data_IF_738896596352
#
_entry.id   IF_738896596352
#
_cell.length_a   1.000
_cell.length_b   1.000
_cell.length_c   1.000
_cell.angle_alpha   90.00
_cell.angle_beta   90.00
_cell.angle_gamma   90.00
#
_symmetry.space_group_name_H-M   'P 1'
#
loop_
_entity.id
_entity.type
_entity.pdbx_description
1 polymer ?
#
# COMPACT_ATOMS: atom_id res chain seq x y z
N UNK A 1 -6.78 -0.95 -5.75
CA UNK A 1 -7.29 -0.44 -7.35
C UNK A 1 -6.16 0.02 -7.60
N UNK A 2 -4.71 -0.73 -8.59
CA UNK A 2 -4.20 -0.27 -9.40
C UNK A 2 -4.13 -1.12 -10.78
N UNK A 3 -4.73 -2.13 -10.45
CA UNK A 3 -4.67 -2.75 -11.93
C UNK A 3 -5.69 -2.41 -13.21
N UNK A 4 -6.73 -1.49 -12.12
CA UNK A 4 -7.96 -0.59 -13.03
C UNK A 4 -6.91 0.75 -14.09
N UNK A 5 -6.54 1.36 -13.23
CA UNK A 5 -5.52 2.38 -13.58
C UNK A 5 -4.84 2.09 -14.93
N UNK A 6 -3.99 1.42 -14.42
CA UNK A 6 -3.06 0.52 -15.51
C UNK A 6 -3.07 -0.33 -16.47
N UNK A 7 -4.20 -1.00 -16.51
CA UNK A 7 -5.17 -1.94 -17.27
C UNK A 7 -6.24 -1.66 -17.83
N UNK A 8 -6.87 -0.73 -17.29
CA UNK A 8 -8.62 -0.68 -17.77
C UNK A 8 -9.14 -1.84 -17.25
N UNK A 9 -10.94 -1.35 -17.15
CA UNK A 9 -11.46 -1.92 -16.68
C UNK A 9 -11.83 -3.49 -17.26
N UNK A 10 -11.45 -4.03 -18.04
CA UNK A 10 -11.63 -5.39 -19.01
C UNK A 10 -10.89 -6.46 -17.89
N UNK A 11 -10.00 -5.39 -17.32
CA UNK A 11 -8.79 -6.71 -16.53
C UNK A 11 -9.11 -6.42 -14.74
N UNK A 12 -10.54 -6.32 -14.62
CA UNK A 12 -11.36 -6.49 -13.58
C UNK A 12 -12.07 -7.63 -13.63
N UNK A 13 -12.37 -8.07 -14.80
CA UNK A 13 -13.06 -9.59 -14.84
C UNK A 13 -12.17 -10.76 -14.72
N UNK A 14 -12.79 -11.80 -13.71
CA UNK A 14 -12.39 -12.95 -13.68
C UNK A 14 -11.45 -14.09 -14.71
N UNK A 15 -11.66 -13.13 -16.07
CA UNK A 15 -11.50 -14.44 -17.18
C UNK A 15 -9.68 -14.05 -17.42
N UNK A 16 -9.00 -12.48 -16.87
CA UNK A 16 -7.88 -11.82 -16.67
C UNK A 16 -6.98 -12.11 -15.52
N UNK A 17 -8.01 -12.21 -14.33
CA UNK A 17 -7.53 -11.50 -12.86
C UNK A 17 -7.13 -12.88 -12.61
N UNK A 18 -5.64 -13.29 -12.16
CA UNK A 18 -5.68 -14.60 -11.78
C UNK A 18 -4.06 -14.22 -10.88
N UNK A 19 -4.18 -13.08 -9.99
CA UNK A 19 -2.79 -13.68 -8.54
C UNK A 19 -3.53 -13.34 -7.13
N UNK A 20 -3.91 -14.76 -6.96
CA UNK A 20 -4.42 -14.51 -5.81
C UNK A 20 -3.04 -14.56 -4.47
N UNK A 21 -3.45 -13.79 -3.48
CA UNK A 21 -1.97 -13.96 -2.25
C UNK A 21 -1.68 -15.13 -1.70
N UNK A 22 -2.32 -16.28 -2.25
CA UNK A 22 -2.24 -17.94 -2.00
C UNK A 22 -0.92 -18.26 -2.91
N UNK A 23 -0.54 -18.02 -3.93
CA UNK A 23 0.38 -18.62 -4.58
C UNK A 23 1.98 -17.91 -4.00
N UNK A 24 1.88 -16.26 -3.65
CA UNK A 24 3.25 -16.15 -2.86
C UNK A 24 3.11 -17.01 -1.80
N UNK A 25 2.33 -16.78 -1.00
CA UNK A 25 2.52 -17.46 0.43
C UNK A 25 3.17 -19.03 0.64
N UNK A 26 2.73 -19.89 -0.31
CA UNK A 26 2.93 -21.06 -0.57
C UNK A 26 4.20 -21.58 -1.32
N UNK A 27 4.81 -20.10 -2.36
CA UNK A 27 5.82 -20.09 -2.77
C UNK A 27 7.33 -19.39 -2.09
N UNK A 28 6.64 -18.69 -0.20
CA UNK A 28 7.84 -18.83 0.05
C UNK A 28 7.44 -19.53 1.38
N UNK A 29 6.88 -20.50 1.72
CA UNK A 29 6.97 -21.35 2.35
C UNK A 29 7.61 -22.53 1.51
N UNK A 30 7.18 -22.86 0.48
CA UNK A 30 8.00 -24.13 -0.27
C UNK A 30 9.58 -23.69 -0.32
N UNK A 31 10.14 -22.41 -0.41
CA UNK A 31 11.37 -22.07 -0.26
C UNK A 31 12.16 -22.09 1.32
N UNK A 32 11.16 -21.63 2.21
CA UNK A 32 11.74 -21.94 3.74
C UNK A 32 11.70 -23.02 3.70
N UNK A 33 10.83 -24.27 3.30
CA UNK A 33 11.16 -25.80 3.34
C UNK A 33 12.09 -26.31 2.77
N UNK A 34 12.61 -25.87 1.36
CA UNK A 34 13.33 -26.26 0.59
C UNK A 34 15.00 -25.94 1.11
N UNK A 35 15.16 -24.52 1.86
CA UNK A 35 16.09 -24.26 2.53
C UNK A 35 16.37 -25.35 4.21
N UNK A 36 15.24 -25.75 4.44
CA UNK A 36 15.43 -26.63 5.61
C UNK A 36 15.68 -27.94 5.37
N UNK A 37 15.65 -28.22 4.11
CA UNK A 37 15.56 -30.26 4.00
C UNK A 37 16.33 -30.20 2.51
N UNK A 38 16.96 -29.12 1.95
CA UNK A 38 16.98 -29.25 0.67
C UNK A 38 16.43 -29.80 -0.56
N UNK A 39 14.91 -30.34 -0.69
CA UNK A 39 14.40 -30.33 -1.87
C UNK A 39 13.35 -30.05 -2.03
N UNK A 40 12.67 -29.77 -3.40
CA UNK A 40 12.09 -29.12 -4.04
C UNK A 40 10.32 -30.08 -4.06
N UNK A 41 9.70 -29.88 -3.80
CA UNK A 41 8.47 -30.48 -3.60
C UNK A 41 6.84 -29.90 -4.74
N UNK A 42 5.97 -30.46 -5.14
CA UNK A 42 5.00 -29.95 -5.74
C UNK A 42 4.01 -29.21 -4.88
N UNK A 43 3.00 -28.52 -5.85
CA UNK A 43 2.20 -27.35 -5.25
C UNK A 43 0.93 -28.39 -4.39
N UNK A 44 0.79 -29.89 -4.90
CA UNK A 44 0.03 -30.53 -4.13
C UNK A 44 0.25 -31.51 -2.92
N UNK A 45 1.31 -31.34 -2.79
CA UNK A 45 1.84 -31.43 -0.70
C UNK A 45 1.31 -30.65 -0.19
N UNK A 46 1.18 -29.68 -0.72
CA UNK A 46 -0.05 -28.46 0.50
C UNK A 46 -1.23 -28.12 0.80
N UNK A 47 -2.14 -28.68 0.01
CA UNK A 47 -3.37 -29.21 -0.09
C UNK A 47 -3.86 -29.95 1.11
N UNK A 48 -4.49 -29.85 1.98
CA UNK A 48 -5.08 -30.56 2.93
C UNK A 48 -6.47 -30.02 3.52
N UNK A 49 -7.37 -30.28 2.99
CA UNK A 49 -8.58 -29.99 3.03
C UNK A 49 -9.40 -31.61 4.55
N UNK A 50 -8.96 -31.14 5.31
CA UNK A 50 -9.88 -32.37 6.59
C UNK A 50 -10.42 -31.52 7.24
N UNK A 51 -12.21 -31.82 7.03
CA UNK A 51 -13.12 -31.50 7.78
C UNK A 51 -13.35 -32.31 9.37
N UNK A 52 -12.80 -31.48 10.43
CA UNK A 52 -13.11 -32.13 11.27
C UNK A 52 -14.27 -31.45 12.12
N UNK A 53 -15.44 -32.32 12.28
CA UNK A 53 -16.60 -31.98 12.72
C UNK A 53 -16.77 -32.20 14.22
N UNK A 54 -17.20 -31.23 14.92
CA UNK A 54 -17.84 -31.56 16.33
C UNK A 54 -17.16 -30.64 17.65
N UNK A 55 -17.26 -29.42 17.48
CA UNK A 55 -17.13 -28.84 18.34
C UNK A 55 -18.09 -27.83 18.68
N UNK A 56 -18.23 -27.78 20.10
CA UNK A 56 -19.19 -26.60 20.54
C UNK A 56 -18.96 -25.43 20.72
N UNK A 57 -18.38 -24.06 19.94
CA UNK A 57 -17.73 -23.02 20.62
C UNK A 57 -18.22 -22.32 21.69
N UNK A 58 -17.00 -22.02 22.99
CA UNK A 58 -17.67 -21.22 23.86
C UNK A 58 -17.68 -19.83 23.34
N UNK A 59 -18.68 -18.86 23.74
CA UNK A 59 -18.60 -17.35 23.18
C UNK A 59 -17.09 -17.23 23.39
N UNK A 60 -16.55 -16.55 22.53
CA UNK A 60 -15.14 -15.88 22.42
C UNK A 60 -15.73 -14.25 22.31
N UNK A 61 -14.61 -13.83 23.39
CA UNK A 61 -14.60 -12.15 23.41
C UNK A 61 -14.46 -12.09 21.58
N UNK A 62 -15.28 -11.24 21.66
CA UNK A 62 -15.19 -10.65 20.53
C UNK A 62 -14.36 -9.80 19.66
N UNK A 63 -13.19 -9.44 20.62
CA UNK A 63 -12.06 -9.30 19.97
C UNK A 63 -10.67 -10.22 21.31
N UNK A 64 -10.27 -11.08 20.69
CA UNK A 64 -9.14 -12.06 21.38
C UNK A 64 -8.44 -10.96 21.47
N UNK A 65 -7.62 -11.57 22.60
CA UNK A 65 -6.34 -10.59 23.01
C UNK A 65 -4.91 -10.91 21.99
N UNK A 66 -4.53 -9.89 21.48
CA UNK A 66 -3.28 -10.07 20.35
C UNK A 66 -2.62 -11.19 20.83
N UNK A 67 -1.78 -11.64 20.04
CA UNK A 67 -0.91 -12.35 20.08
C UNK A 67 0.63 -11.54 19.74
N UNK A 68 1.70 -12.03 20.01
CA UNK A 68 3.14 -11.82 20.00
C UNK A 68 3.36 -11.53 18.63
N UNK A 69 3.05 -12.89 17.76
CA UNK A 69 3.16 -12.59 16.43
C UNK A 69 2.55 -11.54 15.51
N UNK A 70 0.97 -11.32 16.03
CA UNK A 70 0.53 -10.19 15.41
C UNK A 70 0.95 -8.76 15.42
N UNK A 71 1.15 -8.58 16.77
CA UNK A 71 2.19 -7.26 17.06
C UNK A 71 3.55 -7.50 15.91
N UNK A 72 4.26 -8.27 16.07
CA UNK A 72 5.43 -8.54 15.34
C UNK A 72 4.82 -8.82 13.97
N UNK A 73 4.33 -8.39 13.09
CA UNK A 73 3.58 -8.47 11.76
C UNK A 73 3.27 -7.05 11.60
N UNK A 74 2.43 -6.37 12.47
CA UNK A 74 2.01 -4.87 12.47
C UNK A 74 3.12 -4.61 12.65
N UNK A 75 4.30 -4.16 13.17
CA UNK A 75 5.61 -3.85 13.61
C UNK A 75 6.40 -3.98 12.52
N UNK A 76 6.75 -4.88 11.57
CA UNK A 76 7.15 -4.97 10.08
C UNK A 76 6.54 -4.22 9.26
N UNK A 77 5.63 -4.26 9.10
CA UNK A 77 4.54 -3.40 8.51
C UNK A 77 5.20 -2.16 8.37
N UNK A 78 5.08 -1.84 9.48
CA UNK A 78 4.43 -0.25 9.57
C UNK A 78 6.39 0.16 9.72
N UNK A 79 7.52 -0.39 9.58
CA UNK A 79 8.79 -0.14 9.63
C UNK A 79 9.11 -0.47 7.96
N UNK A 80 8.68 -1.55 7.35
CA UNK A 80 8.91 -1.25 5.60
C UNK A 80 8.51 -0.09 5.18
N UNK A 81 6.84 0.59 5.22
CA UNK A 81 6.39 1.63 4.85
C UNK A 81 7.26 2.86 5.46
N UNK A 82 7.70 3.14 6.58
CA UNK A 82 8.11 4.23 6.62
C UNK A 82 9.55 4.13 6.20
N UNK A 83 10.25 3.31 5.58
CA UNK A 83 11.70 2.55 5.03
C UNK A 83 11.50 3.20 3.42
N UNK A 84 10.19 3.27 3.11
CA UNK A 84 10.03 3.39 1.65
C UNK A 84 9.74 4.47 1.75
N UNK A 85 8.86 5.11 2.74
CA UNK A 85 8.72 7.11 2.78
C UNK A 85 9.76 7.25 2.98
N UNK A 86 10.55 6.96 3.83
CA UNK A 86 11.84 7.83 4.29
C UNK A 86 12.82 7.55 2.91
N UNK A 87 13.40 6.56 2.10
CA UNK A 87 13.92 6.53 1.06
C UNK A 87 13.17 7.03 -0.14
N UNK A 88 11.89 7.15 -0.47
CA UNK A 88 11.35 7.86 -1.96
C UNK A 88 11.42 9.87 -1.40
N UNK A 89 11.06 9.98 -0.05
CA UNK A 89 11.69 11.13 0.39
C UNK A 89 13.17 11.59 0.17
N UNK A 90 14.26 11.02 0.53
CA UNK A 90 15.56 10.70 0.20
C UNK A 90 15.74 11.10 -1.56
N UNK A 91 15.20 10.08 -2.43
CA UNK A 91 14.88 10.35 -4.10
C UNK A 91 14.70 11.84 -4.11
N UNK A 92 13.42 12.03 -3.46
CA UNK A 92 13.07 13.05 -4.11
C UNK A 92 14.09 14.63 -4.00
N UNK A 93 14.44 14.37 -2.18
CA UNK A 93 15.11 15.65 -2.05
C UNK A 93 16.60 15.80 -2.75
N UNK A 94 16.85 14.65 -3.55
CA UNK A 94 18.03 15.14 -4.68
C UNK A 94 17.89 15.30 -5.71
N UNK A 95 16.36 14.99 -6.35
CA UNK A 95 16.20 15.38 -7.42
C UNK A 95 16.00 16.85 -7.66
N UNK A 96 16.54 17.82 -8.86
CA UNK A 96 16.65 19.10 -9.13
C UNK A 96 15.17 19.38 -9.65
N UNK A 97 14.62 20.42 -9.17
CA UNK A 97 13.36 20.82 -9.66
C UNK A 97 13.20 20.94 -11.45
N UNK A 98 14.42 21.32 -11.92
CA UNK A 98 14.40 20.86 -13.48
C UNK A 98 14.06 19.46 -13.34
N UNK A 99 15.12 18.75 -13.04
CA UNK A 99 14.80 17.07 -13.38
C UNK A 99 12.83 16.66 -12.95
N UNK A 100 12.93 17.33 -12.06
CA UNK A 100 11.19 17.14 -11.34
C UNK A 100 9.96 17.49 -12.46
N UNK A 101 10.79 18.55 -13.36
CA UNK A 101 9.80 18.61 -14.67
C UNK A 101 9.83 18.13 -15.78
N UNK A 102 10.52 16.85 -16.17
CA UNK A 102 11.10 16.06 -16.95
C UNK A 102 10.14 14.78 -16.73
N UNK A 103 9.44 14.44 -17.81
CA UNK A 103 8.87 12.67 -17.88
C UNK A 103 9.72 11.83 -17.60
N UNK A 104 9.68 10.81 -16.92
CA UNK A 104 10.16 9.54 -16.14
C UNK A 104 10.42 9.09 -17.49
N UNK A 105 10.04 8.69 -18.93
CA UNK A 105 9.84 7.80 -19.93
C UNK A 105 9.35 8.89 -20.82
N UNK A 106 9.94 8.63 -22.40
CA UNK A 106 8.86 9.21 -23.32
C UNK A 106 7.51 9.08 -23.47
N UNK A 107 6.82 10.27 -23.61
CA UNK A 107 5.02 10.32 -23.11
C UNK A 107 4.66 9.24 -21.88
N UNK A 108 5.27 9.38 -20.32
CA UNK A 108 4.91 9.16 -19.63
C UNK A 108 4.96 10.51 -18.15
N UNK A 109 4.27 10.26 -17.42
CA UNK A 109 4.34 11.22 -16.41
C UNK A 109 5.60 12.01 -15.89
N UNK A 110 5.47 13.45 -15.34
CA UNK A 110 6.85 13.70 -14.82
C UNK A 110 7.06 13.57 -13.67
N UNK A 111 7.99 13.86 -13.48
CA UNK A 111 8.62 13.63 -11.62
C UNK A 111 7.12 14.49 -10.59
N UNK A 112 7.40 15.63 -11.10
CA UNK A 112 6.38 16.65 -10.38
C UNK A 112 5.04 15.93 -10.58
N UNK A 113 4.35 15.32 -11.25
CA UNK A 113 3.38 14.85 -11.17
C UNK A 113 2.84 13.60 -10.38
N UNK A 114 4.16 12.88 -9.92
CA UNK A 114 4.46 11.54 -9.27
C UNK A 114 4.37 11.96 -8.16
N UNK A 115 5.13 12.78 -7.69
CA UNK A 115 4.99 13.11 -6.46
C UNK A 115 3.81 13.65 -5.44
N UNK A 116 3.21 14.33 -6.66
CA UNK A 116 2.21 15.17 -6.33
C UNK A 116 1.02 14.21 -6.19
N UNK A 117 0.94 13.32 -6.77
CA UNK A 117 0.28 11.91 -6.96
C UNK A 117 0.26 11.26 -5.61
N UNK A 118 1.15 11.05 -4.86
CA UNK A 118 1.73 10.42 -4.23
C UNK A 118 1.53 11.05 -2.66
N UNK A 119 1.75 12.22 -2.98
CA UNK A 119 0.97 13.10 -1.55
C UNK A 119 -0.77 12.79 -1.54
N UNK A 120 -1.27 13.46 -2.50
CA UNK A 120 -2.87 12.54 -2.38
C UNK A 120 -3.40 11.61 -2.04
N UNK A 121 -2.57 10.18 -2.92
CA UNK A 121 -2.91 9.14 -2.24
C UNK A 121 -2.44 8.84 -1.23
N UNK A 122 -1.50 9.22 -0.46
CA UNK A 122 -1.13 8.95 1.00
C UNK A 122 -1.98 10.07 2.12
N UNK A 123 -2.25 11.15 1.52
CA UNK A 123 -2.98 12.16 2.43
C UNK A 123 -4.34 11.85 2.67
N UNK A 124 -5.17 10.93 1.21
CA UNK A 124 -5.93 9.86 1.10
C UNK A 124 -6.24 9.11 2.54
N UNK A 125 -4.85 8.42 2.63
CA UNK A 125 -5.23 7.42 3.81
C UNK A 125 -5.66 7.95 5.38
N UNK A 126 -5.32 9.07 5.54
CA UNK A 126 -5.90 9.58 6.61
C UNK A 126 -7.07 9.62 7.23
N UNK A 127 -8.02 9.94 6.35
CA UNK A 127 -9.73 9.47 6.02
C UNK A 127 -10.05 7.74 6.27
N UNK A 128 -9.39 7.25 5.45
CA UNK A 128 -9.42 5.81 5.22
C UNK A 128 -8.89 4.81 6.46
N UNK A 129 -7.78 5.31 6.62
CA UNK A 129 -7.57 4.68 8.18
C UNK A 129 -8.11 5.62 9.44
N UNK A 130 -9.04 6.03 9.41
CA UNK A 130 -9.97 6.91 10.50
C UNK A 130 -9.08 7.56 11.69
N UNK A 131 -8.30 8.66 10.79
CA UNK A 131 -7.31 9.06 11.65
C UNK A 131 -7.62 10.66 11.11
N UNK A 132 -7.88 11.24 10.44
CA UNK A 132 -8.49 12.40 10.60
C UNK A 132 -9.02 13.15 8.79
N UNK A 133 -9.42 14.22 8.47
CA UNK A 133 -9.73 14.67 6.94
C UNK A 133 -8.20 14.60 6.57
N UNK A 134 -7.89 14.97 4.95
CA UNK A 134 -7.17 15.10 4.50
C UNK A 134 -6.58 16.64 5.00
N UNK A 135 -5.18 16.89 4.54
CA UNK A 135 -4.53 17.79 4.88
C UNK A 135 -4.31 18.44 3.91
N UNK A 136 -4.21 18.35 2.28
CA UNK A 136 -4.49 19.12 1.13
C UNK A 136 -5.36 18.05 0.16
N UNK A 137 -6.71 18.55 0.72
CA UNK A 137 -7.71 18.04 -0.73
C UNK A 137 -7.72 18.83 -1.74
N UNK A 138 -7.33 19.95 -1.88
CA UNK A 138 -7.25 21.18 -3.16
C UNK A 138 -6.24 20.22 -4.48
N UNK A 139 -5.30 19.35 -4.07
CA UNK A 139 -4.38 19.00 -4.77
C UNK A 139 -4.95 17.84 -5.56
N UNK A 140 -6.12 17.00 -5.00
CA UNK A 140 -6.88 15.67 -5.67
C UNK A 140 -7.29 16.25 -7.03
N UNK A 141 -8.09 17.51 -7.38
CA UNK A 141 -7.83 17.58 -8.96
C UNK A 141 -6.73 17.26 -9.65
N UNK A 142 -5.80 17.95 -9.58
CA UNK A 142 -4.57 18.23 -10.23
C UNK A 142 -3.37 16.82 -10.11
N UNK A 143 -3.88 16.44 -9.09
CA UNK A 143 -3.14 15.13 -9.00
C UNK A 143 -3.58 13.01 -8.96
N UNK A 144 -5.00 13.10 -9.04
CA UNK A 144 -5.62 11.89 -8.93
C UNK A 144 -6.68 11.71 -10.02
N UNK A 145 -7.34 12.83 -10.38
CA UNK A 145 -8.50 12.89 -10.79
C UNK A 145 -8.48 13.32 -12.68
N UNK A 146 -7.27 14.51 -12.43
CA UNK A 146 -6.18 14.55 -13.93
C UNK A 146 -5.76 14.03 -14.40
N UNK A 147 -5.09 13.82 -15.77
CA UNK A 147 -4.08 13.10 -16.07
C UNK A 147 -3.01 14.43 -16.22
N UNK A 148 -1.71 14.23 -16.00
CA UNK A 148 -1.08 14.77 -16.19
C UNK A 148 -0.70 15.83 -17.38
N UNK A 149 -0.87 17.42 -17.22
CA UNK A 149 -0.79 18.17 -18.46
C UNK A 149 0.31 18.91 -17.72
N UNK A 150 1.33 19.32 -18.92
CA UNK A 150 2.03 20.53 -18.88
C UNK A 150 1.42 22.13 -18.82
N UNK A 151 0.18 21.99 -19.58
CA UNK A 151 -0.75 23.12 -19.27
C UNK A 151 -1.52 23.56 -17.62
N UNK A 152 -1.24 22.48 -16.96
CA UNK A 152 -1.93 22.64 -15.64
C UNK A 152 -1.46 23.41 -15.14
N UNK A 153 -2.16 24.35 -14.07
CA UNK A 153 -1.37 25.36 -13.01
C UNK A 153 -1.45 24.25 -11.71
N UNK A 154 0.24 23.97 -11.67
CA UNK A 154 0.33 23.45 -10.48
C UNK A 154 1.07 23.84 -9.15
N UNK A 155 1.43 23.37 -7.88
CA UNK A 155 1.95 23.94 -7.02
C UNK A 155 3.27 23.90 -7.31
N UNK A 156 4.66 24.82 -6.54
CA UNK A 156 5.96 24.48 -7.10
C UNK A 156 6.59 23.36 -6.40
N UNK A 157 7.94 22.42 -7.19
CA UNK A 157 8.07 21.32 -6.61
C UNK A 157 8.59 21.32 -5.02
N UNK A 158 8.73 22.51 -4.41
CA UNK A 158 9.58 22.87 -3.27
C UNK A 158 8.05 23.25 -2.09
N UNK A 159 6.84 23.39 -2.79
CA UNK A 159 5.34 23.61 -2.13
C UNK A 159 5.19 21.80 -1.81
N UNK A 160 5.34 20.99 -2.84
CA UNK A 160 5.18 19.40 -2.93
C UNK A 160 6.01 18.95 -1.83
N UNK A 161 7.24 19.26 -2.12
CA UNK A 161 8.44 18.49 -0.54
C UNK A 161 7.85 19.18 0.48
N UNK A 162 7.41 20.41 0.66
CA UNK A 162 6.36 20.28 2.08
C UNK A 162 5.67 19.91 2.38
N UNK A 163 4.63 20.00 1.26
CA UNK A 163 3.53 18.69 1.19
C UNK A 163 3.50 17.04 1.62
N UNK A 164 4.40 17.01 1.25
CA UNK A 164 5.22 15.65 1.38
C UNK A 164 5.95 15.53 2.80
N UNK A 165 6.64 16.15 2.85
CA UNK A 165 7.01 16.29 4.60
C UNK A 165 6.20 16.47 5.70
N UNK A 166 4.84 17.03 5.83
CA UNK A 166 3.61 17.22 6.08
C UNK A 166 2.55 16.33 6.17
N UNK A 167 2.33 15.85 4.80
CA UNK A 167 1.65 14.15 5.24
C UNK A 167 1.78 13.06 5.46
N UNK A 168 3.36 12.61 5.61
CA UNK A 168 3.90 11.43 6.07
C UNK A 168 4.27 11.55 7.53
N UNK A 169 4.66 12.99 7.93
CA UNK A 169 5.27 13.01 9.47
C UNK A 169 3.18 13.19 10.09
N UNK A 170 2.42 13.60 9.99
CA UNK A 170 0.97 13.45 10.41
C UNK A 170 0.41 11.75 10.33
N UNK A 171 0.81 10.79 8.93
CA UNK A 171 0.60 9.61 8.83
C UNK A 171 1.51 9.19 9.92
N UNK A 172 2.63 8.55 10.11
CA UNK A 172 3.60 8.12 10.77
C UNK A 172 3.30 8.50 12.22
N UNK A 173 2.93 9.74 12.44
CA UNK A 173 1.93 10.43 14.11
C UNK A 173 1.06 9.04 14.58
N UNK A 174 0.19 9.70 13.87
CA UNK A 174 -0.77 8.77 13.91
C UNK A 174 -0.51 6.93 14.29
N UNK A 175 0.14 6.54 13.10
CA UNK A 175 0.07 5.19 12.94
C UNK A 175 1.32 4.85 14.54
N UNK A 176 2.25 5.31 14.83
CA UNK A 176 3.03 5.03 15.77
C UNK A 176 2.11 5.22 17.45
N UNK A 177 0.91 5.74 17.37
CA UNK A 177 0.27 6.30 18.22
C UNK A 177 -1.15 4.49 18.27
N UNK A 178 -1.06 3.89 17.22
CA UNK A 178 -2.49 3.10 17.19
C UNK A 178 -2.32 2.07 17.88
N UNK A 179 -3.00 1.66 18.39
CA UNK A 179 -2.58 0.39 19.59
C UNK A 179 -2.68 -0.88 18.32
N UNK A 180 -1.47 -1.94 18.58
CA UNK A 180 -1.79 -2.88 17.24
C UNK A 180 -2.92 -3.60 16.79
N UNK A 181 -3.44 -3.95 18.17
CA UNK A 181 -5.01 -4.93 18.11
C UNK A 181 -6.08 -3.81 16.69
N UNK A 182 -5.50 -2.52 16.43
CA UNK A 182 -6.34 -1.64 16.11
C UNK A 182 -6.43 -2.23 14.62
N UNK A 183 -5.36 -2.23 13.86
CA UNK A 183 -4.73 -2.26 12.82
C UNK A 183 -5.26 -3.77 11.93
N UNK A 184 -6.27 -4.41 13.01
CA UNK A 184 -6.98 -5.48 12.10
C UNK A 184 -8.12 -5.42 11.90
N UNK A 185 -8.47 -4.23 11.95
CA UNK A 185 -10.17 -3.17 12.09
C UNK A 185 -9.86 -2.76 10.49
N UNK A 186 -11.77 -3.10 9.85
CA UNK A 186 -11.95 -2.48 8.88
C UNK A 186 -11.05 -1.30 8.51
N UNK A 187 -10.86 -0.34 7.22
CA UNK A 187 -10.96 0.59 6.98
C UNK A 187 -11.62 1.27 6.45
N UNK A 188 -12.11 2.64 6.66
CA UNK A 188 -13.60 3.61 6.36
C UNK A 188 -14.17 2.80 5.18
N UNK A 189 -13.78 2.34 3.99
CA UNK A 189 -14.30 2.49 2.84
C UNK A 189 -14.50 0.70 2.64
N UNK A 190 -14.63 0.15 4.09
CA UNK A 190 -15.36 -1.41 3.97
C UNK A 190 -16.45 -1.49 4.61
N UNK A 191 -17.63 -1.71 4.83
CA UNK A 191 -19.08 -2.06 5.24
C UNK A 191 -18.73 -3.12 6.35
N UNK A 192 -19.42 -3.05 7.44
CA UNK A 192 -19.41 -4.32 8.11
C UNK A 192 -19.38 -5.69 8.07
N UNK A 193 -20.93 -5.63 6.70
CA UNK A 193 -20.92 -7.14 6.35
C UNK A 193 -20.08 -7.32 5.26
N UNK A 194 -19.09 -6.69 4.92
CA UNK A 194 -18.15 -6.78 3.85
C UNK A 194 -17.25 -7.31 4.82
N UNK A 195 -16.82 -6.58 5.54
CA UNK A 195 -15.43 -7.02 6.63
C UNK A 195 -15.84 -8.37 7.64
N UNK A 196 -16.62 -8.71 7.86
CA UNK A 196 -17.13 -9.94 8.36
C UNK A 196 -16.49 -10.97 7.72
N UNK A 197 -17.50 -10.88 5.93
CA UNK A 197 -16.89 -11.72 4.78
C UNK A 197 -15.78 -12.06 4.66
N UNK A 198 -14.64 -10.79 4.82
CA UNK A 198 -13.34 -10.50 3.81
C UNK A 198 -12.14 -9.99 5.20
N UNK A 199 -12.17 -10.45 6.19
CA UNK A 199 -11.60 -10.22 7.38
C UNK A 199 -10.32 -9.05 7.13
N UNK A 200 -9.73 -10.10 5.96
CA UNK A 200 -8.09 -9.57 5.73
C UNK A 200 -8.07 -8.16 4.62
N UNK A 201 -9.44 -7.13 4.70
CA UNK A 201 -9.80 -5.61 4.14
C UNK A 201 -9.82 -5.14 5.23
N UNK A 202 -8.56 -5.43 5.95
CA UNK A 202 -8.08 -4.29 7.41
C UNK A 202 -7.45 -3.02 6.99
N UNK A 203 -7.17 -2.53 8.07
CA UNK A 203 -6.06 -0.99 7.81
C UNK A 203 -4.48 -1.74 7.93
N UNK A 204 -4.58 -2.82 8.18
CA UNK A 204 -2.63 -2.89 8.02
C UNK A 204 -2.98 -3.28 6.33
N UNK A 205 -3.19 -3.95 6.20
CA UNK A 205 -3.39 -4.44 4.23
C UNK A 205 -3.36 -2.80 3.42
N UNK A 206 -4.44 -2.11 3.89
CA UNK A 206 -4.54 -1.00 3.42
C UNK A 206 -3.09 -0.54 3.54
N UNK A 207 -1.85 -0.08 4.14
CA UNK A 207 -0.56 0.04 4.17
C UNK A 207 0.31 -0.68 3.67
N UNK A 208 -0.07 -2.21 3.57
CA UNK A 208 1.21 -3.03 2.49
C UNK A 208 0.31 -2.59 1.38
N UNK A 209 -0.59 -2.42 1.03
CA UNK A 209 -0.88 -1.97 -0.71
C UNK A 209 -0.43 -0.63 -0.80
N UNK A 210 -0.30 0.14 0.03
CA UNK A 210 0.17 1.35 -0.31
C UNK A 210 1.37 1.55 -0.71
N UNK A 211 2.40 0.68 0.47
CA UNK A 211 3.65 0.39 0.35
C UNK A 211 4.06 -0.13 -0.81
N UNK A 212 3.86 -1.41 -1.96
CA UNK A 212 3.72 -1.53 -3.10
C UNK A 212 3.81 -0.27 -4.27
N UNK A 213 1.97 0.55 -4.11
CA UNK A 213 2.09 1.41 -4.76
C UNK A 213 2.84 2.49 -4.89
N UNK A 214 3.47 2.89 -3.70
CA UNK A 214 4.84 4.08 -3.48
C UNK A 214 5.90 3.12 -3.81
N UNK A 215 6.22 2.24 -3.80
CA UNK A 215 8.07 1.72 -4.60
C UNK A 215 7.72 1.66 -6.09
N UNK A 216 6.38 0.74 -6.04
CA UNK A 216 6.14 1.09 -8.41
C UNK A 216 6.68 2.57 -8.85
N UNK A 217 5.93 3.54 -8.11
CA UNK A 217 6.16 5.40 -8.52
C UNK A 217 7.92 5.75 -7.74
N UNK A 218 8.79 5.10 -6.87
CA UNK A 218 9.50 5.27 -6.80
C UNK A 218 10.76 4.82 -7.95
N UNK A 219 10.14 3.49 -8.19
CA UNK A 219 10.27 3.02 -9.52
C UNK A 219 10.84 3.57 -10.74
N UNK A 220 9.99 4.55 -10.88
CA UNK A 220 9.57 5.60 -12.23
C UNK A 220 10.55 6.60 -11.62
N UNK A 221 10.60 6.97 -10.63
CA UNK A 221 11.19 8.54 -10.28
C UNK A 221 12.87 8.36 -10.26
N UNK A 222 13.10 7.04 -9.99
CA UNK A 222 14.19 6.14 -10.21
C UNK A 222 14.90 6.86 -11.65
N UNK A 223 14.12 6.67 -12.81
CA UNK A 223 14.61 6.92 -14.01
C UNK A 223 15.13 8.62 -14.04
N UNK A 224 14.62 9.35 -13.41
CA UNK A 224 14.99 11.26 -13.52
C UNK A 224 16.07 11.14 -13.66
N UNK A 225 16.99 10.84 -12.68
CA UNK A 225 18.71 10.66 -12.26
C UNK A 225 19.58 11.13 -13.20
N UNK A 226 19.28 10.70 -14.65
CA UNK A 226 20.12 10.75 -15.55
C UNK A 226 19.65 10.75 -17.20
N UNK A 227 18.53 11.65 -17.23
CA UNK A 227 18.07 12.22 -18.27
C UNK A 227 18.83 13.63 -18.64
#
# INVERSE_FOLDING_TARGET
MMVKEELGEEWLSNHWFRFGASSLANDILMQLQKEADGHYRSTDDLSNDQEVSGCRFPDLPINPPMNDQQALFVRMTLDAWTERVNATGALLDKLSDEEMMQEVAPARNRGIYLMGHLIVVHDMMLPLLRFQEPLHPELKLAFLEEADNAASTMPSVQQLREHWKSVHRTLIGHMQQLPDNEWFTRHASISEEDFANEPHRNRLNLVLNRTGHLSYHRGQLALLPNR
#
